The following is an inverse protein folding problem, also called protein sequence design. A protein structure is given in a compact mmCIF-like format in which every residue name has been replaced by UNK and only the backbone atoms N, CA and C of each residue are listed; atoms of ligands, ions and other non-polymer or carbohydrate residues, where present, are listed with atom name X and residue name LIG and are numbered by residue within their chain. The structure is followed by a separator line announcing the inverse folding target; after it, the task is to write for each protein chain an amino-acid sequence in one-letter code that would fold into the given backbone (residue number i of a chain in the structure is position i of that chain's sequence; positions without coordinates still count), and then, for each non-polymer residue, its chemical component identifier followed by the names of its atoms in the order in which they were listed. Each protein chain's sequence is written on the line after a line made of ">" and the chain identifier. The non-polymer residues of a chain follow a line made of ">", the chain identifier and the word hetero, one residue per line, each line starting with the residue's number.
data_IF_753165163315
#
_entry.id   IF_753165163315
#
_cell.length_a   1.000
_cell.length_b   1.000
_cell.length_c   1.000
_cell.angle_alpha   90.00
_cell.angle_beta   90.00
_cell.angle_gamma   90.00
#
_symmetry.space_group_name_H-M   'P 1'
#
loop_
_entity.id
_entity.type
_entity.pdbx_description
1 polymer ?
#
# COMPACT_ATOMS: atom_id res chain seq x y z
N UNK A 1 7.84 2.46 -3.15
CA UNK A 1 8.26 0.83 -1.61
C UNK A 1 7.05 1.91 -0.21
N UNK A 2 6.45 0.68 0.20
CA UNK A 2 5.77 1.19 1.39
C UNK A 2 6.24 0.87 2.87
N UNK A 3 6.53 1.42 3.59
CA UNK A 3 6.74 1.30 4.96
C UNK A 3 6.12 0.26 5.68
N UNK A 4 6.20 -0.83 6.30
CA UNK A 4 5.48 -1.80 6.94
C UNK A 4 5.25 -0.93 8.29
N UNK A 5 4.29 -0.99 8.94
CA UNK A 5 3.70 -0.16 9.98
C UNK A 5 4.28 -0.86 11.49
N UNK A 6 4.58 -1.86 11.24
CA UNK A 6 4.72 -3.22 12.73
C UNK A 6 5.96 -3.12 12.68
N UNK A 7 7.04 -3.47 11.43
CA UNK A 7 8.61 -3.90 11.81
C UNK A 7 9.09 -2.56 11.03
N UNK A 8 8.60 -1.87 9.95
CA UNK A 8 9.58 -0.45 9.54
C UNK A 8 10.60 -1.16 8.21
N UNK A 9 10.11 -2.45 8.00
CA UNK A 9 10.19 -2.83 6.91
C UNK A 9 9.78 -1.62 5.30
N UNK A 10 11.04 -2.16 4.50
CA UNK A 10 10.44 -1.58 3.11
C UNK A 10 9.88 -2.66 2.74
N UNK A 11 8.73 -2.44 1.75
CA UNK A 11 8.03 -3.28 0.49
C UNK A 11 7.46 -2.62 -0.33
N UNK A 12 8.49 -3.11 -1.53
CA UNK A 12 8.43 -2.78 -3.46
C UNK A 12 7.09 -2.82 -3.69
N UNK A 13 6.46 -4.14 -3.43
CA UNK A 13 5.50 -4.48 -4.58
C UNK A 13 4.15 -4.97 -3.56
N UNK A 14 3.57 -4.11 -4.37
CA UNK A 14 1.62 -4.22 -3.59
C UNK A 14 1.49 -5.89 -4.44
N UNK A 15 0.58 -6.79 -3.27
CA UNK A 15 0.24 -7.70 -3.51
C UNK A 15 -0.94 -7.38 -4.70
N UNK A 16 -1.61 -6.50 -4.16
CA UNK A 16 -2.92 -6.17 -5.10
C UNK A 16 -2.91 -4.49 -5.20
N UNK A 17 -3.41 -3.88 -6.15
CA UNK A 17 -3.95 -2.60 -6.38
C UNK A 17 -5.27 -2.46 -6.81
N UNK A 18 -5.30 -0.74 -6.84
CA UNK A 18 -6.96 -0.75 -6.92
C UNK A 18 -7.16 0.79 -7.06
N UNK A 19 -7.77 1.36 -7.55
CA UNK A 19 -8.18 2.62 -7.05
C UNK A 19 -9.31 3.24 -6.95
N UNK A 20 -9.03 4.42 -5.90
CA UNK A 20 -10.26 4.82 -4.96
C UNK A 20 -10.87 6.29 -5.78
N UNK A 21 -11.64 6.88 -6.08
CA UNK A 21 -12.08 7.93 -6.65
C UNK A 21 -13.46 8.26 -6.48
N UNK A 22 -13.01 9.27 -5.17
CA UNK A 22 -14.26 9.76 -5.01
C UNK A 22 -14.59 11.01 -5.76
N UNK A 23 -16.45 10.82 -5.72
CA UNK A 23 -16.74 12.22 -6.47
C UNK A 23 -16.60 13.57 -5.98
N UNK A 24 -15.77 14.04 -7.05
CA UNK A 24 -14.83 15.92 -6.53
C UNK A 24 -13.53 15.50 -5.62
N UNK A 25 -12.97 14.22 -5.62
CA UNK A 25 -11.85 14.15 -4.90
C UNK A 25 -10.81 13.83 -5.94
N UNK A 26 -9.76 14.19 -5.61
CA UNK A 26 -8.07 13.31 -6.57
C UNK A 26 -8.65 11.50 -6.79
N UNK A 27 -8.84 10.88 -7.37
CA UNK A 27 -8.30 9.42 -7.27
C UNK A 27 -7.09 8.95 -6.66
N UNK A 28 -6.69 8.10 -5.96
CA UNK A 28 -5.92 7.52 -4.87
C UNK A 28 -5.61 5.97 -5.19
N UNK A 29 -4.65 5.92 -6.12
CA UNK A 29 -4.38 4.56 -5.96
C UNK A 29 -3.51 3.56 -5.14
N UNK A 30 -4.34 2.92 -3.86
CA UNK A 30 -3.78 2.37 -2.67
C UNK A 30 -3.61 0.35 -3.10
N UNK A 31 -2.74 0.37 -2.42
CA UNK A 31 -1.95 -0.99 -2.86
C UNK A 31 -1.90 -1.76 -1.55
N UNK A 32 -2.11 -3.36 -1.50
CA UNK A 32 -2.62 -4.16 -0.54
C UNK A 32 -0.62 -4.85 -0.23
N UNK A 33 -0.02 -4.62 0.69
CA UNK A 33 0.81 -4.69 0.99
C UNK A 33 0.90 -5.93 2.04
N UNK A 34 1.87 -7.08 1.41
CA UNK A 34 2.58 -8.39 3.07
C UNK A 34 3.82 -8.38 2.96
N UNK A 35 3.80 -7.75 4.63
CA UNK A 35 5.28 -7.54 4.75
C UNK A 35 5.75 -9.49 4.71
N UNK A 36 7.32 -9.08 3.84
CA UNK A 36 7.96 -10.29 4.08
C UNK A 36 8.44 -10.54 5.45
N UNK A 37 8.59 -9.41 6.35
CA UNK A 37 9.64 -9.59 7.57
C UNK A 37 9.01 -10.17 8.73
N UNK A 38 7.50 -9.73 8.72
CA UNK A 38 7.07 -9.82 9.93
C UNK A 38 5.03 -10.17 9.53
N UNK A 39 5.08 -10.56 8.01
CA UNK A 39 3.85 -11.05 7.98
C UNK A 39 2.84 -10.64 8.08
N UNK A 40 2.92 -9.45 7.96
CA UNK A 40 1.49 -7.95 8.38
C UNK A 40 0.99 -7.25 6.94
N UNK A 41 -0.27 -7.90 7.02
CA UNK A 41 -0.53 -6.96 6.03
C UNK A 41 -1.06 -5.77 5.91
N UNK A 42 -0.80 -4.92 5.04
CA UNK A 42 -1.32 -3.08 5.31
C UNK A 42 -1.61 -2.73 4.06
N UNK A 43 -2.21 -1.86 3.86
CA UNK A 43 -2.46 -0.66 2.69
C UNK A 43 -1.57 0.40 2.96
N UNK A 44 -1.18 0.75 2.03
CA UNK A 44 -0.39 1.83 1.45
C UNK A 44 -0.89 2.93 -0.02
N UNK A 45 -0.93 4.18 -0.06
CA UNK A 45 -0.74 4.88 -1.19
C UNK A 45 0.22 4.69 -2.19
N UNK A 46 0.04 3.91 -3.37
CA UNK A 46 0.90 3.46 -4.26
C UNK A 46 1.13 4.87 -5.05
N UNK A 47 2.11 5.88 -4.91
CA UNK A 47 2.16 6.85 -6.11
C UNK A 47 2.75 6.21 -7.21
N UNK A 48 3.01 6.35 -8.34
CA UNK A 48 3.44 6.54 -9.42
C UNK A 48 4.28 7.45 -9.92
#
# INVERSE_FOLDING_TARGET
>A
MAKCPKCGAEVANPTKTWVLAPKGKKPVTIGLFKCPSCGTVFRAAVKK
#
